data_IF_300307364465
#
_entry.id   IF_300307364465
#
_cell.length_a   1.000
_cell.length_b   1.000
_cell.length_c   1.000
_cell.angle_alpha   90.00
_cell.angle_beta   90.00
_cell.angle_gamma   90.00
#
_symmetry.space_group_name_H-M   'P 1'
#
loop_
_entity.id
_entity.type
_entity.pdbx_description
1 polymer ?
#
# COMPACT_ATOMS: atom_id res chain seq x y z
N UNK A 1 -16.53 -0.30 9.53
CA UNK A 1 -16.77 0.51 10.36
C UNK A 1 -16.06 2.18 9.71
N UNK A 2 -16.73 2.59 9.07
CA UNK A 2 -16.13 3.85 8.04
C UNK A 2 -15.07 4.58 9.07
N UNK A 3 -14.34 5.49 8.95
CA UNK A 3 -13.65 6.46 9.82
C UNK A 3 -14.05 7.95 9.16
N UNK A 4 -15.34 8.37 9.74
CA UNK A 4 -16.07 9.54 9.07
C UNK A 4 -15.28 10.85 9.24
N UNK A 5 -14.12 10.67 10.54
CA UNK A 5 -13.70 11.87 10.98
C UNK A 5 -12.30 11.98 10.31
N UNK A 6 -11.81 11.59 9.38
CA UNK A 6 -10.31 11.76 8.45
C UNK A 6 -10.59 13.05 8.04
N UNK A 7 -9.72 13.94 8.29
CA UNK A 7 -9.40 15.32 7.34
C UNK A 7 -8.55 15.32 6.44
N UNK A 8 -9.04 15.76 4.97
CA UNK A 8 -7.85 15.56 4.59
C UNK A 8 -7.57 17.02 3.80
N UNK A 9 -5.96 17.35 3.76
CA UNK A 9 -5.42 16.48 3.05
C UNK A 9 -4.67 16.16 4.49
N UNK A 10 -3.92 14.75 4.20
CA UNK A 10 -3.44 13.59 5.55
C UNK A 10 -1.83 13.20 4.96
N UNK A 11 -1.27 12.82 6.08
CA UNK A 11 -0.21 11.67 5.44
C UNK A 11 -0.95 10.41 6.10
N UNK A 12 -0.73 10.12 5.47
CA UNK A 12 -1.37 7.98 5.19
C UNK A 12 -0.28 7.11 5.12
N UNK A 13 -0.31 6.08 6.42
CA UNK A 13 0.71 5.31 6.27
C UNK A 13 -0.23 3.61 5.67
N UNK A 14 0.31 3.39 5.18
CA UNK A 14 0.08 1.84 4.42
C UNK A 14 1.14 0.98 4.81
N UNK A 15 0.31 -0.02 5.01
CA UNK A 15 1.38 -1.63 6.11
C UNK A 15 0.61 -2.67 4.85
N UNK A 16 1.79 -3.28 3.78
CA UNK A 16 1.37 -4.19 2.21
C UNK A 16 1.66 -5.49 2.58
N UNK A 17 1.09 -6.44 3.26
CA UNK A 17 1.67 -7.72 3.11
C UNK A 17 1.54 -8.56 2.17
N UNK A 18 2.48 -9.31 1.37
CA UNK A 18 2.78 -9.30 -0.25
C UNK A 18 3.70 -10.39 0.08
N UNK A 19 3.49 -11.33 -1.15
CA UNK A 19 4.36 -12.60 -1.51
C UNK A 19 5.47 -11.93 -1.62
N UNK A 20 6.48 -12.57 -1.26
CA UNK A 20 8.00 -12.17 -1.23
C UNK A 20 8.78 -12.27 -2.34
N UNK A 21 8.18 -11.58 -3.49
CA UNK A 21 8.89 -11.63 -4.84
C UNK A 21 8.77 -10.85 -5.47
N UNK A 22 9.86 -10.36 -6.29
CA UNK A 22 10.34 -8.85 -7.04
C UNK A 22 9.03 -8.93 -8.05
N UNK A 23 8.35 -9.87 -8.53
CA UNK A 23 7.14 -9.69 -9.59
C UNK A 23 5.92 -8.65 -8.42
N UNK A 24 5.62 -9.11 -7.37
CA UNK A 24 4.56 -7.99 -6.53
C UNK A 24 5.16 -7.08 -5.81
N UNK A 25 6.41 -7.14 -5.46
CA UNK A 25 7.15 -5.86 -5.18
C UNK A 25 6.65 -4.61 -6.87
N UNK A 26 7.25 -4.65 -7.61
CA UNK A 26 7.23 -4.24 -8.77
C UNK A 26 5.70 -3.99 -9.26
N UNK A 27 4.72 -4.76 -8.93
CA UNK A 27 3.34 -4.73 -9.24
C UNK A 27 2.62 -3.28 -8.45
N UNK A 28 3.12 -3.98 -7.12
CA UNK A 28 3.14 -2.67 -6.18
C UNK A 28 3.64 -1.23 -6.41
N UNK A 29 4.95 -1.03 -6.89
CA UNK A 29 5.59 0.18 -7.70
C UNK A 29 4.47 0.69 -8.34
N UNK A 30 4.42 -0.21 -9.04
CA UNK A 30 3.22 -0.05 -10.39
C UNK A 30 2.09 0.83 -10.28
N UNK A 31 1.17 0.23 -9.22
CA UNK A 31 0.08 0.65 -8.73
C UNK A 31 0.15 1.65 -8.19
N UNK A 32 1.32 2.42 -7.40
CA UNK A 32 1.51 3.32 -6.58
C UNK A 32 1.71 4.76 -7.91
N UNK A 33 2.56 4.25 -8.75
CA UNK A 33 3.15 5.25 -9.51
C UNK A 33 1.97 5.60 -10.44
N UNK A 34 1.01 4.62 -11.21
CA UNK A 34 -0.19 5.06 -11.77
C UNK A 34 -0.98 5.75 -11.14
N UNK A 35 -1.40 6.15 -9.90
CA UNK A 35 -2.03 7.08 -8.75
C UNK A 35 -1.49 8.22 -8.90
N UNK A 36 0.13 8.24 -9.55
CA UNK A 36 0.53 9.62 -8.78
C UNK A 36 1.10 9.43 -7.95
N UNK A 37 1.71 8.80 -7.04
CA UNK A 37 2.70 8.71 -5.94
C UNK A 37 4.18 8.15 -6.28
N UNK A 38 5.03 8.96 -5.59
CA UNK A 38 6.93 8.60 -5.98
C UNK A 38 7.36 7.04 -4.87
N UNK A 39 6.73 7.50 -4.10
CA UNK A 39 7.40 6.67 -2.56
C UNK A 39 7.53 5.39 -3.05
N UNK A 40 8.40 4.91 -2.27
CA UNK A 40 8.98 3.65 -2.50
C UNK A 40 8.12 2.94 -1.39
N UNK A 41 7.66 1.58 -1.00
CA UNK A 41 7.72 0.99 -0.28
C UNK A 41 8.52 0.29 0.34
N UNK A 42 9.26 0.32 2.15
CA UNK A 42 9.93 -0.16 2.29
C UNK A 42 10.10 -1.43 2.98
N UNK A 43 10.65 -2.46 2.53
CA UNK A 43 10.54 -3.97 3.25
C UNK A 43 10.91 -3.75 4.71
N UNK A 44 10.08 -3.72 5.79
CA UNK A 44 10.13 -3.79 7.15
C UNK A 44 10.23 -5.05 7.81
N UNK A 45 9.34 -5.97 7.84
CA UNK A 45 8.92 -7.14 8.17
C UNK A 45 9.03 -8.45 7.28
N UNK A 46 9.82 -9.67 7.23
CA UNK A 46 9.78 -10.43 6.52
C UNK A 46 8.63 -12.12 7.70
N UNK A 47 8.05 -12.98 7.16
CA UNK A 47 7.41 -13.80 7.91
C UNK A 47 8.52 -14.70 8.08
N UNK A 48 7.74 -15.66 8.95
CA UNK A 48 8.65 -16.46 10.11
C UNK A 48 9.41 -18.12 8.97
N UNK A 49 7.98 -17.97 7.65
CA UNK A 49 8.83 -18.78 6.45
C UNK A 49 9.17 -18.35 6.21
N UNK A 50 9.24 -16.60 5.66
CA UNK A 50 10.25 -16.14 4.60
C UNK A 50 9.05 -16.04 3.05
N UNK A 51 8.22 -16.18 3.18
CA UNK A 51 7.11 -16.24 2.21
C UNK A 51 6.35 -14.94 1.67
N UNK A 52 6.50 -13.88 3.43
CA UNK A 52 5.61 -12.89 3.09
C UNK A 52 6.61 -11.56 3.21
N UNK A 53 6.05 -10.68 2.80
CA UNK A 53 7.37 -9.34 3.74
C UNK A 53 5.79 -8.37 3.70
N UNK A 54 6.21 -7.10 4.77
CA UNK A 54 5.51 -6.40 4.90
C UNK A 54 6.25 -5.02 4.21
N UNK A 55 5.67 -4.38 3.81
CA UNK A 55 6.01 -3.29 2.78
C UNK A 55 5.81 -2.21 3.80
N UNK A 56 5.74 -1.46 4.37
CA UNK A 56 5.69 0.04 4.87
C UNK A 56 5.73 1.29 4.00
N UNK A 57 4.73 1.95 3.35
CA UNK A 57 4.80 3.15 2.95
C UNK A 57 4.09 4.42 3.10
N UNK A 58 4.47 5.48 3.41
CA UNK A 58 3.74 6.79 4.10
C UNK A 58 3.92 7.98 2.63
N UNK A 59 1.90 8.27 2.42
CA UNK A 59 2.48 9.45 1.49
C UNK A 59 1.30 10.47 2.13
N UNK A 60 1.53 11.56 1.18
CA UNK A 60 0.77 12.67 1.51
C UNK A 60 -1.12 12.66 0.49
N UNK A 61 -1.90 12.10 0.92
CA UNK A 61 -3.04 12.13 0.52
C UNK A 61 -4.24 13.49 0.42
N UNK A 62 -4.10 13.46 -0.79
CA UNK A 62 -5.25 14.81 -0.70
C UNK A 62 -6.98 14.79 -0.33
N UNK A 63 -7.45 13.74 -0.69
CA UNK A 63 -8.75 13.30 -0.58
C UNK A 63 -9.12 11.85 -0.21
N UNK A 64 -10.21 11.96 0.13
CA UNK A 64 -10.87 10.66 0.53
C UNK A 64 -11.27 9.50 -0.38
N UNK A 65 -11.44 10.22 -1.58
CA UNK A 65 -11.44 9.46 -3.17
C UNK A 65 -10.25 9.29 -3.52
N UNK A 66 -8.97 9.68 -3.45
CA UNK A 66 -7.98 9.12 -3.79
C UNK A 66 -7.23 8.29 -2.67
N UNK A 67 -7.62 8.33 -1.74
CA UNK A 67 -7.27 7.22 -0.19
C UNK A 67 -8.09 5.93 -1.10
N UNK A 68 -9.44 5.60 -0.91
CA UNK A 68 -9.97 4.53 -1.00
C UNK A 68 -10.10 4.33 -2.53
N UNK A 69 -9.81 4.79 -3.80
CA UNK A 69 -9.02 4.61 -5.14
C UNK A 69 -7.33 4.23 -5.13
N UNK A 70 -6.81 4.44 -3.87
CA UNK A 70 -5.53 3.50 -4.04
C UNK A 70 -5.51 2.50 -3.04
N UNK A 71 -6.03 2.52 -2.16
CA UNK A 71 -6.08 1.22 -1.20
C UNK A 71 -6.84 0.37 -1.82
N UNK A 72 -7.76 0.36 -3.02
CA UNK A 72 -8.78 -0.48 -3.30
C UNK A 72 -7.96 -1.08 -4.95
N UNK A 73 -6.83 -0.41 -5.48
CA UNK A 73 -6.16 -0.97 -6.24
C UNK A 73 -4.81 -1.67 -5.43
N UNK A 74 -4.62 -1.43 -4.44
CA UNK A 74 -3.29 -1.91 -4.45
C UNK A 74 -3.97 -3.30 -3.11
N UNK A 75 -5.26 -3.08 -2.90
CA UNK A 75 -5.69 -4.93 -2.46
C UNK A 75 -6.06 -5.76 -3.55
N UNK A 76 -6.41 -5.27 -4.91
CA UNK A 76 -6.23 -5.66 -5.56
C UNK A 76 -4.66 -6.38 -6.74
N UNK A 77 -4.36 -5.64 -6.28
CA UNK A 77 -2.60 -6.00 -6.76
C UNK A 77 -2.29 -7.53 -6.69
N UNK A 78 -1.73 -8.11 -7.25
CA UNK A 78 -1.94 -9.52 -7.55
C UNK A 78 -0.49 -9.60 -7.00
N UNK A 79 -0.29 -10.33 -5.66
CA UNK A 79 0.56 -10.63 -4.97
C UNK A 79 0.44 -10.02 -3.43
N UNK A 80 -0.63 -9.54 -3.40
CA UNK A 80 -0.60 -8.79 -2.39
C UNK A 80 -1.85 -9.22 -1.07
N UNK A 81 -1.57 -9.92 0.06
CA UNK A 81 -2.14 -10.36 0.97
C UNK A 81 -3.00 -10.04 1.66
N UNK A 82 -2.75 -8.78 2.05
CA UNK A 82 -3.66 -8.01 3.22
C UNK A 82 -3.17 -6.68 3.05
N UNK A 83 -3.83 -5.84 3.49
CA UNK A 83 -3.88 -4.24 3.37
C UNK A 83 -3.97 -3.87 4.73
N UNK A 84 -2.97 -3.39 5.19
CA UNK A 84 -3.83 -2.69 6.66
C UNK A 84 -3.38 -0.94 7.06
#
# INVERSE_FOLDING_TARGET
>A
MNQPNLEFPLHWEYKIIAVRTDEAFAAICEVMRTHGFAETPQASNVSRTGSYVTYTVRMYIESRERLDNLSRSLSDCEGVKYLL
#
